data_IF_457239972768
#
_entry.id   IF_457239972768
#
_cell.length_a   1.000
_cell.length_b   1.000
_cell.length_c   1.000
_cell.angle_alpha   90.00
_cell.angle_beta   90.00
_cell.angle_gamma   90.00
#
_symmetry.space_group_name_H-M   'P 1'
#
loop_
_entity.id
_entity.type
_entity.pdbx_description
1 polymer ?
#
# COMPACT_ATOMS: atom_id res chain seq x y z
N UNK A 1 18.91 11.68 -25.55
CA UNK A 1 18.18 11.05 -26.20
C UNK A 1 16.74 11.48 -25.36
N UNK A 2 16.06 11.94 -25.64
CA UNK A 2 15.08 13.04 -25.12
C UNK A 2 13.83 11.58 -25.09
N UNK A 3 12.89 11.16 -24.44
CA UNK A 3 11.55 10.45 -23.49
C UNK A 3 11.44 10.24 -24.89
N UNK A 4 11.08 11.31 -25.69
CA UNK A 4 10.01 11.65 -27.08
C UNK A 4 10.78 11.22 -28.18
N UNK A 5 11.97 10.75 -28.41
CA UNK A 5 12.63 9.70 -29.09
C UNK A 5 12.70 8.44 -28.88
N UNK A 6 12.26 8.16 -27.57
CA UNK A 6 11.46 6.39 -27.80
C UNK A 6 10.60 5.97 -28.28
N UNK A 7 9.41 7.00 -28.60
CA UNK A 7 8.46 6.66 -29.40
C UNK A 7 8.49 5.92 -30.45
N UNK A 8 7.67 4.77 -30.66
CA UNK A 8 7.73 3.61 -31.76
C UNK A 8 7.64 4.43 -32.88
N UNK A 9 6.40 5.37 -32.72
CA UNK A 9 5.62 6.16 -33.74
C UNK A 9 6.18 7.64 -33.83
N UNK A 10 6.78 8.36 -32.98
CA UNK A 10 6.97 9.93 -32.63
C UNK A 10 5.65 10.65 -32.44
N UNK A 11 4.28 9.49 -31.95
CA UNK A 11 3.33 10.32 -30.97
C UNK A 11 2.75 10.04 -29.68
N UNK A 12 2.91 11.37 -29.07
CA UNK A 12 2.67 10.99 -27.66
C UNK A 12 1.29 10.95 -27.16
N UNK A 13 0.10 10.51 -28.40
CA UNK A 13 -0.91 10.36 -28.25
C UNK A 13 -1.51 9.13 -26.90
N UNK A 14 -0.48 8.16 -27.59
CA UNK A 14 -0.47 6.87 -26.71
C UNK A 14 0.55 6.54 -26.06
N UNK A 15 1.19 7.69 -25.48
CA UNK A 15 2.24 7.69 -24.38
C UNK A 15 1.88 7.37 -22.98
N UNK A 16 2.21 6.43 -22.15
CA UNK A 16 2.13 6.63 -20.54
C UNK A 16 3.03 7.08 -20.17
N UNK A 17 3.41 8.54 -19.42
CA UNK A 17 4.20 8.17 -18.81
C UNK A 17 4.10 8.31 -17.24
N UNK A 18 4.81 7.39 -16.59
CA UNK A 18 5.24 6.65 -15.30
C UNK A 18 6.12 7.55 -14.37
N UNK A 19 5.49 8.93 -13.57
CA UNK A 19 5.30 9.90 -12.77
C UNK A 19 5.92 9.57 -11.64
N UNK A 20 5.76 8.64 -11.19
CA UNK A 20 5.86 8.35 -9.33
C UNK A 20 5.42 6.62 -8.87
N UNK A 21 5.58 6.11 -7.94
CA UNK A 21 5.15 4.97 -7.66
C UNK A 21 5.26 5.15 -5.40
N UNK A 22 4.33 4.34 -5.38
CA UNK A 22 4.04 4.15 -4.17
C UNK A 22 3.60 2.48 -3.40
N UNK A 23 4.06 2.18 -2.44
CA UNK A 23 3.35 0.75 -2.22
C UNK A 23 3.46 0.56 -0.74
N UNK A 24 2.65 -0.46 -0.63
CA UNK A 24 3.11 -1.19 1.03
C UNK A 24 2.91 -2.75 0.76
N UNK A 25 4.17 -3.09 0.77
CA UNK A 25 4.12 -4.79 0.84
C UNK A 25 4.21 -5.26 2.36
N UNK A 26 4.06 -6.46 2.48
CA UNK A 26 5.00 -7.49 3.83
C UNK A 26 6.29 -6.95 3.60
N UNK A 27 6.74 -7.76 4.59
CA UNK A 27 8.28 -7.60 5.12
C UNK A 27 9.23 -6.57 5.52
N UNK A 28 8.39 -5.65 5.66
CA UNK A 28 9.22 -4.23 5.73
C UNK A 28 9.14 -3.47 4.96
N UNK A 29 8.92 -3.73 3.30
CA UNK A 29 8.72 -3.00 2.51
C UNK A 29 7.26 -2.02 2.27
N UNK A 30 7.60 -1.24 2.84
CA UNK A 30 6.44 -0.03 3.63
C UNK A 30 6.78 1.34 2.42
N UNK A 31 7.46 1.08 1.59
CA UNK A 31 7.77 2.11 0.84
C UNK A 31 8.90 1.94 -0.07
N UNK A 32 8.86 2.58 -1.42
CA UNK A 32 9.80 2.31 -2.59
C UNK A 32 11.03 1.60 -2.62
N UNK A 33 11.89 2.08 -1.87
CA UNK A 33 13.31 1.60 -1.40
C UNK A 33 13.39 0.57 -0.96
N UNK A 34 12.62 0.28 0.13
CA UNK A 34 12.52 -0.95 0.71
C UNK A 34 12.26 -2.02 0.07
N UNK A 35 11.26 -1.77 -1.26
CA UNK A 35 10.51 -2.76 -1.71
C UNK A 35 11.42 -3.48 -2.66
N UNK A 36 12.42 -2.16 -3.40
CA UNK A 36 13.56 -2.67 -3.81
C UNK A 36 14.71 -3.41 -3.33
N UNK A 37 14.94 -3.06 -2.27
CA UNK A 37 15.89 -3.86 -1.80
C UNK A 37 15.34 -5.30 -1.60
N UNK A 38 13.98 -5.37 -1.03
CA UNK A 38 13.62 -6.95 -0.71
C UNK A 38 13.76 -7.85 -1.96
N UNK A 39 13.44 -6.93 -3.31
CA UNK A 39 13.42 -8.08 -4.24
C UNK A 39 14.80 -8.16 -4.81
N UNK A 40 16.15 -6.83 -4.67
CA UNK A 40 17.31 -7.13 -4.88
C UNK A 40 17.67 -8.27 -4.03
N UNK A 41 17.14 -8.39 -2.57
CA UNK A 41 17.83 -9.30 -1.61
C UNK A 41 17.07 -10.71 -2.14
N UNK A 42 15.78 -10.95 -2.85
CA UNK A 42 15.10 -12.05 -3.32
C UNK A 42 14.59 -12.76 -1.34
N UNK A 43 14.02 -11.36 -0.77
CA UNK A 43 13.62 -11.88 0.44
C UNK A 43 12.14 -12.34 -0.07
N UNK A 44 11.81 -13.41 1.07
CA UNK A 44 10.67 -13.80 1.18
C UNK A 44 10.31 -13.11 2.49
N UNK A 45 8.93 -12.76 2.21
CA UNK A 45 8.64 -11.81 3.41
C UNK A 45 7.14 -12.42 4.21
N UNK A 46 7.11 -14.07 4.14
CA UNK A 46 6.25 -15.24 4.62
C UNK A 46 6.00 -14.48 5.92
N UNK A 47 4.92 -14.63 6.83
CA UNK A 47 4.90 -14.84 8.07
C UNK A 47 4.12 -15.98 8.61
N UNK A 48 3.72 -16.17 9.59
CA UNK A 48 2.37 -16.75 10.58
C UNK A 48 1.14 -15.82 10.50
N UNK A 49 -0.22 -16.23 10.65
CA UNK A 49 -0.94 -15.30 10.42
C UNK A 49 -1.41 -14.32 11.60
N UNK A 50 -1.27 -13.48 11.17
CA UNK A 50 -1.28 -12.42 12.88
C UNK A 50 -2.50 -12.54 13.08
N UNK A 51 -2.61 -12.67 14.79
CA UNK A 51 -3.88 -12.95 15.64
C UNK A 51 -4.65 -11.85 15.38
N UNK A 52 -4.15 -10.44 15.09
CA UNK A 52 -5.14 -9.39 14.88
C UNK A 52 -6.38 -9.87 14.03
N UNK A 53 -5.97 -10.74 12.91
CA UNK A 53 -6.62 -10.73 11.43
C UNK A 53 -7.61 -11.74 11.43
N UNK A 54 -7.58 -12.80 12.41
CA UNK A 54 -8.39 -13.44 12.80
C UNK A 54 -7.99 -15.01 13.38
N UNK A 55 -9.21 -15.65 14.23
CA UNK A 55 -8.51 -16.90 14.74
C UNK A 55 -7.99 -18.47 14.29
N UNK A 56 -7.20 -17.88 13.59
CA UNK A 56 -6.69 -18.92 12.39
C UNK A 56 -6.38 -20.50 13.29
N UNK A 57 -5.69 -20.39 14.79
CA UNK A 57 -6.08 -21.70 15.04
C UNK A 57 -7.02 -22.58 15.50
N UNK A 58 -8.21 -21.58 15.37
CA UNK A 58 -10.03 -22.25 15.72
C UNK A 58 -9.75 -22.66 14.12
N UNK A 59 -9.59 -22.79 12.91
CA UNK A 59 -9.86 -23.02 11.95
C UNK A 59 -8.96 -24.07 11.05
N UNK A 60 -7.66 -24.05 11.90
CA UNK A 60 -6.49 -24.60 10.78
C UNK A 60 -6.70 -26.58 10.86
N UNK A 61 -6.80 -27.19 10.21
CA UNK A 61 -6.65 -28.44 10.34
C UNK A 61 -5.48 -28.81 8.97
N UNK A 62 -4.52 -30.09 9.61
CA UNK A 62 -3.69 -30.70 8.51
C UNK A 62 -4.16 -31.25 7.41
N UNK A 63 -5.10 -31.90 7.87
CA UNK A 63 -5.83 -32.42 6.45
C UNK A 63 -6.66 -31.11 5.62
N UNK A 64 -6.16 -30.89 3.66
CA UNK A 64 -6.63 -30.29 3.37
C UNK A 64 -8.38 -30.01 2.82
N UNK A 65 -8.80 -31.52 2.76
CA UNK A 65 -9.59 -32.21 2.57
C UNK A 65 -11.04 -32.27 3.80
N UNK A 66 -10.91 -32.06 4.95
CA UNK A 66 -11.72 -31.93 5.85
C UNK A 66 -12.77 -30.23 5.58
N UNK A 67 -13.61 -30.48 5.62
CA UNK A 67 -14.73 -29.32 5.26
C UNK A 67 -14.56 -28.45 6.37
N UNK A 68 -14.73 -27.36 6.34
CA UNK A 68 -14.61 -26.14 7.17
C UNK A 68 -14.03 -25.67 7.42
N UNK A 69 -12.15 -26.36 7.35
CA UNK A 69 -11.32 -26.50 7.20
C UNK A 69 -9.98 -25.27 6.60
N UNK A 70 -9.03 -24.66 6.96
CA UNK A 70 -7.84 -24.64 6.11
C UNK A 70 -6.70 -24.86 6.66
N UNK A 71 -5.88 -25.16 5.57
CA UNK A 71 -4.75 -26.09 6.32
C UNK A 71 -3.92 -24.83 6.23
N UNK A 72 -3.48 -23.80 5.91
CA UNK A 72 -2.47 -22.86 5.73
C UNK A 72 -2.41 -22.26 6.96
N UNK A 73 -0.52 -21.65 7.52
CA UNK A 73 -0.15 -21.79 8.39
C UNK A 73 0.01 -19.98 8.42
N UNK A 74 0.18 -19.62 7.57
CA UNK A 74 0.90 -17.84 6.96
C UNK A 74 0.92 -17.50 5.79
N UNK A 75 1.19 -16.06 5.56
CA UNK A 75 1.09 -15.81 4.14
C UNK A 75 1.95 -14.66 4.18
N UNK A 76 1.49 -13.00 3.23
CA UNK A 76 2.53 -12.50 3.13
C UNK A 76 1.85 -11.21 3.73
N UNK A 77 1.83 -10.37 4.83
CA UNK A 77 0.90 -9.29 5.80
C UNK A 77 1.63 -8.28 5.77
N UNK A 78 0.96 -7.41 5.46
CA UNK A 78 1.53 -5.79 5.73
C UNK A 78 1.27 -5.35 7.02
N UNK A 79 2.13 -4.94 7.89
CA UNK A 79 2.07 -4.79 9.88
C UNK A 79 1.18 -3.18 9.51
N UNK A 80 1.08 -2.50 8.86
CA UNK A 80 0.18 -1.52 8.65
C UNK A 80 -1.15 -1.56 9.59
N UNK A 81 -1.83 -0.57 10.30
CA UNK A 81 -3.33 -0.63 10.38
C UNK A 81 -4.25 -1.38 9.35
N UNK A 82 -4.66 -1.97 8.61
CA UNK A 82 -5.40 -2.57 7.55
C UNK A 82 -6.86 -2.27 7.75
N UNK A 83 -7.30 -1.66 8.79
CA UNK A 83 -8.81 -1.43 8.97
C UNK A 83 -8.45 0.66 8.54
N UNK A 84 -7.39 0.90 8.29
CA UNK A 84 -7.30 1.99 7.89
C UNK A 84 -7.31 2.29 6.56
N UNK A 85 -7.10 1.05 5.48
CA UNK A 85 -7.18 1.20 3.98
C UNK A 85 -8.47 1.49 3.89
N UNK A 86 -9.04 2.47 3.24
CA UNK A 86 -9.92 3.04 2.86
C UNK A 86 -10.85 2.95 3.51
N UNK A 87 -10.85 3.63 4.88
CA UNK A 87 -11.34 3.84 6.29
C UNK A 87 -12.38 4.63 5.69
N UNK A 88 -13.45 4.80 5.77
CA UNK A 88 -14.83 6.24 5.94
C UNK A 88 -13.81 7.13 6.85
N UNK A 89 -14.35 8.58 6.46
CA UNK A 89 -13.37 9.80 7.08
C UNK A 89 -13.47 9.19 8.77
N UNK A 90 -14.88 9.35 9.09
CA UNK A 90 -15.49 9.16 10.18
C UNK A 90 -13.92 8.00 11.40
N UNK A 91 -13.86 6.85 10.46
CA UNK A 91 -12.71 6.06 11.22
C UNK A 91 -11.48 5.99 10.91
N UNK A 92 -10.95 7.69 10.46
CA UNK A 92 -9.93 8.43 10.25
C UNK A 92 -9.57 9.29 11.13
N UNK A 93 -9.02 9.40 12.03
CA UNK A 93 -8.88 10.57 13.39
C UNK A 93 -8.22 11.38 12.63
N UNK A 94 -7.02 10.91 12.11
CA UNK A 94 -6.20 11.86 11.28
C UNK A 94 -6.20 12.42 9.95
N UNK A 95 -7.45 12.49 9.37
CA UNK A 95 -8.46 12.85 8.29
C UNK A 95 -9.43 14.02 8.68
N UNK A 96 -9.12 15.04 9.03
CA UNK A 96 -10.29 16.20 9.81
C UNK A 96 -11.08 16.10 8.58
N UNK A 97 -12.24 15.56 9.18
CA UNK A 97 -13.58 15.66 8.65
C UNK A 97 -13.52 16.91 7.82
N UNK A 98 -14.00 16.91 6.25
CA UNK A 98 -14.54 18.10 5.74
C UNK A 98 -13.62 19.59 5.61
N UNK A 99 -13.31 20.33 7.00
CA UNK A 99 -12.70 21.38 7.00
C UNK A 99 -11.23 21.46 6.26
N UNK A 100 -10.72 20.03 6.18
CA UNK A 100 -9.14 19.82 6.13
C UNK A 100 -8.55 20.52 5.32
N UNK A 101 -9.26 20.19 3.41
CA UNK A 101 -9.03 21.02 2.31
C UNK A 101 -9.06 22.27 2.36
N UNK A 102 -10.05 22.94 3.17
CA UNK A 102 -10.09 24.34 3.24
C UNK A 102 -8.93 25.20 4.14
N UNK A 103 -9.23 24.49 5.56
CA UNK A 103 -8.03 24.72 5.93
C UNK A 103 -6.46 24.65 5.86
N UNK A 104 -6.18 23.27 4.76
CA UNK A 104 -4.85 23.58 4.40
C UNK A 104 -4.27 24.06 3.09
N UNK A 105 -5.71 24.46 2.53
CA UNK A 105 -5.89 25.34 1.32
C UNK A 105 -5.42 26.93 2.13
N UNK A 106 -6.46 27.22 3.03
CA UNK A 106 -6.16 28.69 3.79
C UNK A 106 -5.11 28.65 3.94
N UNK A 107 -4.07 27.71 4.84
CA UNK A 107 -2.37 27.68 5.31
C UNK A 107 -1.71 27.71 4.29
N UNK A 108 -2.07 27.29 2.94
CA UNK A 108 -1.11 27.33 2.31
C UNK A 108 -1.03 28.95 1.10
N UNK A 109 -2.44 29.22 1.21
CA UNK A 109 -2.55 30.50 1.10
C UNK A 109 -1.87 31.85 1.95
N UNK A 110 -2.28 31.81 2.80
CA UNK A 110 -1.33 32.42 4.19
C UNK A 110 0.27 32.39 4.06
N UNK A 111 0.45 31.39 3.54
CA UNK A 111 2.35 30.96 3.31
C UNK A 111 2.83 31.67 1.71
N UNK A 112 1.87 31.94 1.30
CA UNK A 112 1.83 33.03 0.20
C UNK A 112 2.06 34.34 0.03
N UNK A 113 1.25 34.95 1.33
CA UNK A 113 1.28 36.21 1.46
C UNK A 113 2.33 36.55 2.43
N UNK A 114 3.44 35.70 2.75
CA UNK A 114 4.77 36.43 3.54
C UNK A 114 5.81 36.04 2.93
N UNK A 115 5.72 35.87 1.35
CA UNK A 115 6.78 36.05 0.30
C UNK A 115 6.64 37.13 -0.56
#
# INVERSE_FOLDING_TARGET
MDALDALPDGNVDDVIAVVGMSCRFPGDADNVENFWEMIREGKDAWSEIPSDRFNAKGWYHPDPNRPGSFHIRGAHFIKGDIAAFDAPPKLCPWIPSKECYWKLFMKLLTALEFL
#
